data_IF_110221413191
#
_entry.id   IF_110221413191
#
_cell.length_a   1.000
_cell.length_b   1.000
_cell.length_c   1.000
_cell.angle_alpha   90.00
_cell.angle_beta   90.00
_cell.angle_gamma   90.00
#
_symmetry.space_group_name_H-M   'P 1'
#
loop_
_entity.id
_entity.type
_entity.pdbx_description
1 polymer ?
#
# COMPACT_ATOMS: atom_id res chain seq x y z
N UNK A 1 -7.65 21.42 1.93
CA UNK A 1 -6.00 21.22 1.93
C UNK A 1 -5.86 22.70 1.86
N UNK A 2 -4.83 22.69 2.71
CA UNK A 2 -4.00 24.13 2.90
C UNK A 2 -2.95 24.14 4.27
N UNK A 3 -2.46 25.09 4.48
CA UNK A 3 -1.68 25.18 5.68
C UNK A 3 -1.80 24.97 7.03
N UNK A 4 -1.91 24.42 7.70
CA UNK A 4 -2.35 24.69 9.34
C UNK A 4 -1.19 24.83 10.11
N UNK A 5 -1.57 26.00 10.97
CA UNK A 5 -0.64 26.15 12.40
C UNK A 5 -0.97 25.38 13.54
N UNK A 6 -0.58 24.16 14.12
CA UNK A 6 -1.40 23.53 15.63
C UNK A 6 -0.26 24.26 16.72
N UNK A 7 -1.36 24.23 17.31
CA UNK A 7 -0.80 25.24 18.62
C UNK A 7 -0.98 24.13 20.43
N UNK A 8 -0.84 23.41 21.06
CA UNK A 8 -1.00 23.15 21.88
C UNK A 8 -1.25 24.08 23.31
N UNK A 9 -2.37 23.93 23.80
CA UNK A 9 -2.57 25.11 25.01
C UNK A 9 -2.98 24.04 26.05
N UNK A 10 -2.61 24.38 27.61
CA UNK A 10 -2.84 23.76 28.56
C UNK A 10 -3.19 25.11 29.58
N UNK A 11 -4.77 24.50 30.24
CA UNK A 11 -5.44 25.63 30.82
C UNK A 11 -5.37 24.63 32.73
N UNK A 12 -4.69 25.27 33.41
CA UNK A 12 -4.77 24.51 34.79
C UNK A 12 -5.38 26.13 36.03
N UNK A 13 -6.08 24.69 36.68
CA UNK A 13 -6.85 26.03 37.83
C UNK A 13 -6.05 26.81 38.11
N UNK A 14 -6.64 27.71 38.66
CA UNK A 14 -5.26 28.99 39.25
C UNK A 14 -5.02 29.77 38.46
N UNK A 15 -4.99 29.24 37.15
CA UNK A 15 -4.16 29.96 36.01
C UNK A 15 -4.97 31.40 35.35
N UNK A 16 -4.61 32.46 35.04
CA UNK A 16 -5.59 33.65 34.36
C UNK A 16 -5.33 33.21 32.77
N UNK A 17 -4.41 33.09 32.22
CA UNK A 17 -3.89 32.61 30.45
C UNK A 17 -3.30 31.63 30.62
N UNK A 18 -3.83 30.30 29.93
CA UNK A 18 -3.21 29.44 28.83
C UNK A 18 -1.63 29.41 28.36
N UNK A 19 -1.25 28.20 28.98
CA UNK A 19 0.34 28.11 28.56
C UNK A 19 0.57 27.33 27.37
N UNK A 20 0.97 28.08 26.02
CA UNK A 20 1.08 27.67 24.75
C UNK A 20 2.35 26.88 24.68
N UNK A 21 2.30 25.87 23.90
CA UNK A 21 3.47 25.14 23.29
C UNK A 21 4.10 25.80 22.10
N UNK A 22 4.82 26.07 21.30
CA UNK A 22 5.73 26.10 20.27
C UNK A 22 4.60 25.66 18.92
N UNK A 23 4.14 26.84 18.24
CA UNK A 23 3.31 25.96 17.60
C UNK A 23 4.11 25.13 16.39
N UNK A 24 3.72 24.52 15.95
CA UNK A 24 4.27 23.18 14.24
C UNK A 24 2.96 23.56 13.28
N UNK A 25 3.36 23.45 11.73
CA UNK A 25 2.94 23.99 10.84
C UNK A 25 2.87 22.32 10.11
N UNK A 26 1.30 22.00 9.99
CA UNK A 26 1.52 21.20 9.04
C UNK A 26 0.75 21.29 7.47
N UNK A 27 0.57 20.75 6.49
CA UNK A 27 0.37 20.84 5.27
C UNK A 27 -0.70 19.67 4.77
N UNK A 28 -1.73 20.13 4.21
CA UNK A 28 -3.00 19.42 4.19
C UNK A 28 -2.63 19.19 2.37
N UNK A 29 -2.10 18.73 1.53
CA UNK A 29 -2.49 18.78 0.42
C UNK A 29 -3.64 17.21 -0.60
N UNK A 30 -4.59 17.76 -0.65
CA UNK A 30 -5.39 16.81 -1.36
C UNK A 30 -4.45 15.58 -1.94
N UNK A 31 -5.48 14.54 -1.92
CA UNK A 31 -4.77 12.87 -2.42
C UNK A 31 -6.37 12.84 -3.64
N UNK A 32 -5.77 12.09 -4.62
CA UNK A 32 -6.36 11.59 -5.51
C UNK A 32 -7.24 10.22 -5.24
N UNK A 33 -7.88 9.59 -5.45
CA UNK A 33 -8.22 8.09 -5.96
C UNK A 33 -8.59 7.94 -6.89
N UNK A 34 -7.22 6.64 -7.58
CA UNK A 34 -6.92 6.32 -8.95
C UNK A 34 -7.67 4.67 -9.10
N UNK A 35 -7.48 3.98 -8.12
CA UNK A 35 -8.07 2.87 -8.34
C UNK A 35 -8.48 2.11 -7.30
N UNK A 36 -9.59 1.23 -6.86
CA UNK A 36 -10.11 0.70 -5.88
C UNK A 36 -10.74 -0.98 -5.96
N UNK A 37 -10.68 -1.53 -5.42
CA UNK A 37 -10.86 -3.01 -4.98
C UNK A 37 -11.08 -3.22 -3.34
N UNK A 38 -12.80 -4.05 -3.63
CA UNK A 38 -13.30 -4.25 -2.40
C UNK A 38 -13.00 -5.68 -2.56
N UNK A 39 -13.04 -6.18 -1.74
CA UNK A 39 -12.84 -8.06 -1.37
C UNK A 39 -13.62 -8.35 0.09
N UNK A 40 -13.81 -9.73 0.29
CA UNK A 40 -14.10 -10.24 1.56
C UNK A 40 -12.79 -10.48 2.52
N UNK A 41 -12.95 -10.59 3.58
CA UNK A 41 -12.12 -11.14 4.75
C UNK A 41 -12.83 -11.93 5.32
N UNK A 42 -12.27 -13.09 5.91
CA UNK A 42 -13.24 -14.03 6.68
C UNK A 42 -12.80 -13.68 8.09
N UNK A 43 -13.94 -13.12 8.62
CA UNK A 43 -13.83 -13.09 10.21
C UNK A 43 -12.44 -14.23 10.86
N UNK A 44 -11.78 -14.00 11.96
CA UNK A 44 -11.37 -14.21 12.86
C UNK A 44 -12.19 -15.55 13.06
N UNK A 45 -11.74 -17.03 14.25
CA UNK A 45 -13.32 -17.61 14.63
C UNK A 45 -13.80 -17.62 15.72
N UNK A 46 -13.39 -15.99 16.14
CA UNK A 46 -14.37 -15.47 16.95
C UNK A 46 -15.45 -14.21 16.53
N UNK A 47 -15.44 -13.99 15.40
CA UNK A 47 -16.26 -13.46 14.75
C UNK A 47 -17.30 -14.15 13.77
N UNK A 48 -18.32 -13.76 13.32
CA UNK A 48 -19.57 -15.09 13.09
C UNK A 48 -19.97 -14.37 11.65
N UNK A 49 -19.37 -12.80 11.37
CA UNK A 49 -20.03 -11.93 10.08
C UNK A 49 -18.65 -12.38 9.29
N UNK A 50 -18.53 -12.31 7.90
CA UNK A 50 -17.98 -11.67 7.13
C UNK A 50 -17.61 -10.58 7.35
N UNK A 51 -16.09 -9.72 7.23
CA UNK A 51 -15.94 -8.29 7.00
C UNK A 51 -15.64 -8.06 5.70
N UNK A 52 -15.88 -6.98 4.86
CA UNK A 52 -15.59 -6.56 3.77
C UNK A 52 -15.05 -4.96 4.00
N UNK A 53 -13.85 -5.21 3.03
CA UNK A 53 -12.81 -4.23 3.07
C UNK A 53 -12.65 -3.68 1.77
N UNK A 54 -12.02 -2.46 1.71
CA UNK A 54 -11.91 -2.24 0.44
C UNK A 54 -10.34 -1.55 0.45
N UNK A 55 -9.64 -1.68 -1.02
CA UNK A 55 -8.14 -1.00 -1.23
C UNK A 55 -8.56 -0.13 -2.37
N UNK A 56 -7.83 1.00 -1.74
CA UNK A 56 -8.03 2.38 -2.63
C UNK A 56 -6.25 3.14 -2.87
N UNK A 57 -6.18 3.00 -3.95
CA UNK A 57 -5.23 3.62 -4.33
C UNK A 57 -4.89 5.06 -4.64
N UNK A 58 -4.41 5.75 -3.52
CA UNK A 58 -4.30 7.11 -3.39
C UNK A 58 -2.92 7.86 -3.94
N UNK A 59 -3.13 8.58 -5.33
CA UNK A 59 -2.19 9.48 -5.95
C UNK A 59 -2.30 10.91 -4.58
N UNK A 60 -0.69 11.28 -4.63
CA UNK A 60 -0.73 12.68 -4.01
C UNK A 60 0.57 13.69 -4.89
N UNK A 61 -0.07 14.51 -5.91
CA UNK A 61 1.11 15.21 -6.35
C UNK A 61 1.92 16.47 -5.04
N UNK A 62 2.78 16.41 -5.24
CA UNK A 62 3.63 17.52 -4.11
C UNK A 62 4.14 18.21 -5.19
N UNK A 63 4.23 19.51 -4.67
CA UNK A 63 4.63 20.65 -5.44
C UNK A 63 6.35 20.89 -5.90
N UNK A 64 6.95 20.47 -4.17
CA UNK A 64 8.08 20.41 -4.09
C UNK A 64 8.64 19.82 -3.12
N UNK A 65 9.49 18.74 -3.90
CA UNK A 65 9.99 18.99 -5.16
C UNK A 65 8.69 18.18 -6.16
N UNK A 66 8.54 18.53 -7.69
CA UNK A 66 7.13 18.35 -8.31
C UNK A 66 7.94 16.81 -8.03
N UNK A 67 7.06 16.20 -7.55
CA UNK A 67 6.55 14.71 -7.72
C UNK A 67 5.62 13.98 -6.99
N UNK A 68 5.28 13.01 -7.83
CA UNK A 68 4.14 12.06 -7.65
C UNK A 68 4.23 10.97 -6.64
N UNK A 69 3.29 10.80 -5.48
CA UNK A 69 3.86 9.66 -4.71
C UNK A 69 2.38 9.02 -4.83
N UNK A 70 2.17 7.40 -4.55
CA UNK A 70 1.67 6.53 -4.59
C UNK A 70 1.12 6.39 -2.76
N UNK A 71 -0.01 6.24 -2.52
CA UNK A 71 -0.14 5.77 -1.12
C UNK A 71 -1.28 4.41 -1.47
N UNK A 72 -1.43 3.31 -0.45
CA UNK A 72 -2.48 1.78 -0.46
C UNK A 72 -2.76 2.56 0.93
N UNK A 73 -4.50 2.72 0.28
CA UNK A 73 -5.54 2.52 1.82
C UNK A 73 -6.36 1.89 1.85
N UNK A 74 -6.62 1.06 3.09
CA UNK A 74 -7.51 0.08 3.62
C UNK A 74 -8.43 0.59 4.55
N UNK A 75 -10.01 0.37 3.84
CA UNK A 75 -10.81 0.66 4.95
C UNK A 75 -11.89 -0.34 5.16
N UNK A 76 -12.68 0.02 5.49
CA UNK A 76 -14.03 -0.83 5.59
C UNK A 76 -14.83 0.00 4.24
N UNK A 77 -15.99 -1.31 4.26
CA UNK A 77 -16.61 -0.75 2.64
C UNK A 77 -17.20 0.76 2.77
N UNK A 78 -17.75 1.18 3.83
CA UNK A 78 -18.44 2.58 3.76
C UNK A 78 -17.23 3.77 4.10
N UNK A 79 -15.69 3.17 4.22
CA UNK A 79 -14.59 4.25 3.82
C UNK A 79 -15.18 4.68 5.38
N UNK A 80 -15.60 4.91 6.42
CA UNK A 80 -15.81 5.49 7.98
C UNK A 80 -14.46 4.88 8.80
N UNK A 81 -13.81 4.17 8.57
CA UNK A 81 -12.54 3.41 9.30
C UNK A 81 -11.64 2.82 8.13
N UNK A 82 -10.32 4.03 8.21
CA UNK A 82 -9.07 3.94 7.99
C UNK A 82 -8.48 2.60 8.71
N UNK A 83 -8.16 1.45 7.86
CA UNK A 83 -7.30 0.57 9.09
C UNK A 83 -6.17 1.03 9.10
N UNK A 84 -5.39 1.22 7.65
CA UNK A 84 -3.75 1.36 7.17
C UNK A 84 -3.88 2.40 6.05
N UNK A 85 -3.28 3.30 5.72
CA UNK A 85 -2.71 4.11 5.39
C UNK A 85 -0.98 3.83 4.98
N UNK A 86 -0.42 2.87 3.64
CA UNK A 86 0.52 2.67 3.28
C UNK A 86 1.25 3.72 2.24
N UNK A 87 2.76 4.03 2.34
CA UNK A 87 3.23 4.37 1.21
C UNK A 87 3.73 3.83 0.36
N UNK A 88 3.67 4.04 -0.98
CA UNK A 88 3.76 3.01 -2.02
C UNK A 88 4.99 3.07 -2.34
N UNK A 89 5.35 4.38 -3.52
CA UNK A 89 6.46 5.13 -3.57
C UNK A 89 6.43 6.03 -4.21
N UNK A 90 7.18 6.83 -5.72
CA UNK A 90 7.25 7.68 -6.46
C UNK A 90 6.71 6.62 -7.75
N UNK A 91 5.88 7.53 -8.52
CA UNK A 91 5.50 7.23 -10.23
C UNK A 91 6.20 8.41 -10.87
N UNK A 92 6.50 7.98 -11.90
CA UNK A 92 7.13 8.75 -13.27
C UNK A 92 6.09 9.26 -14.09
N UNK A 93 5.14 9.01 -13.61
CA UNK A 93 3.93 9.02 -14.92
C UNK A 93 2.76 9.33 -14.07
N UNK A 94 1.47 10.06 -15.24
CA UNK A 94 0.28 10.15 -14.78
C UNK A 94 -0.48 9.05 -14.79
N UNK A 95 -0.08 7.85 -15.70
CA UNK A 95 -1.01 6.49 -15.77
C UNK A 95 -1.21 6.11 -14.80
N UNK A 96 -2.74 5.32 -14.33
CA UNK A 96 -2.76 4.15 -13.57
C UNK A 96 -2.35 2.94 -13.52
N UNK A 97 -1.86 2.73 -12.51
CA UNK A 97 -1.41 1.59 -12.23
C UNK A 97 -1.68 0.87 -12.60
N UNK A 98 -1.39 -0.73 -12.93
CA UNK A 98 -2.84 -1.67 -13.00
C UNK A 98 -2.75 -2.67 -11.74
N UNK A 99 -3.68 -2.74 -11.11
CA UNK A 99 -3.62 -3.60 -10.12
C UNK A 99 -4.60 -4.92 -9.67
N UNK A 100 -3.75 -5.86 -9.29
CA UNK A 100 -5.01 -7.48 -9.13
C UNK A 100 -5.12 -7.29 -7.63
N UNK A 101 -6.29 -8.75 -7.26
CA UNK A 101 -6.39 -9.15 -6.20
C UNK A 101 -6.09 -10.46 -6.29
N UNK A 102 -5.24 -11.30 -5.38
CA UNK A 102 -5.04 -12.79 -5.73
C UNK A 102 -5.49 -13.15 -4.81
N UNK A 103 -5.96 -14.71 -4.70
CA UNK A 103 -6.49 -15.45 -3.72
C UNK A 103 -6.39 -15.30 -2.16
N UNK A 104 -5.40 -14.83 -2.28
CA UNK A 104 -5.38 -14.49 -0.21
C UNK A 104 -6.06 -12.82 0.16
N UNK A 105 -6.43 -12.50 -1.32
CA UNK A 105 -6.86 -10.76 -1.04
C UNK A 105 -5.57 -10.01 -0.78
N UNK A 106 -4.57 -10.41 -1.35
CA UNK A 106 -3.70 -9.51 -1.06
C UNK A 106 -3.40 -8.64 -2.50
N UNK A 107 -3.18 -7.61 -2.53
CA UNK A 107 -3.37 -6.63 -3.73
C UNK A 107 -2.20 -6.58 -4.47
N UNK A 108 -1.69 -5.85 -5.09
CA UNK A 108 -0.86 -6.44 -6.10
C UNK A 108 -1.35 -5.10 -6.90
N UNK A 109 0.50 -4.06 -7.08
CA UNK A 109 0.14 -3.30 -7.92
C UNK A 109 1.74 -3.07 -8.26
N UNK A 110 1.82 -2.58 -9.41
CA UNK A 110 2.83 -2.31 -10.55
C UNK A 110 2.53 -0.95 -11.37
N UNK A 111 3.68 -0.13 -10.59
CA UNK A 111 3.80 1.07 -11.25
C UNK A 111 4.86 1.60 -11.76
N UNK A 112 5.20 2.23 -12.65
CA UNK A 112 6.62 3.11 -13.10
C UNK A 112 7.07 3.51 -12.37
N UNK A 113 8.06 3.56 -11.10
CA UNK A 113 8.30 4.17 -10.57
C UNK A 113 9.92 5.12 -10.68
N UNK A 114 10.53 4.92 -12.37
CA UNK A 114 11.60 5.80 -13.08
C UNK A 114 11.54 5.27 -14.25
N UNK A 115 12.19 6.01 -15.21
CA UNK A 115 12.22 6.09 -16.49
C UNK A 115 12.18 4.41 -17.41
N UNK A 116 13.04 3.31 -16.87
CA UNK A 116 12.86 2.24 -17.35
C UNK A 116 12.79 0.83 -15.89
N UNK A 117 12.33 1.36 -14.62
CA UNK A 117 12.23 0.68 -13.45
C UNK A 117 10.26 0.76 -13.21
N UNK A 118 9.95 -0.65 -13.62
CA UNK A 118 8.94 -0.80 -12.60
C UNK A 118 8.61 -1.31 -11.34
N UNK A 119 8.32 -0.39 -10.06
CA UNK A 119 8.00 -1.58 -8.84
C UNK A 119 6.90 -2.19 -8.66
N UNK A 120 6.89 -3.71 -8.77
CA UNK A 120 6.37 -4.07 -7.80
C UNK A 120 5.77 -3.95 -6.66
N UNK A 121 4.66 -4.24 -6.27
CA UNK A 121 3.93 -4.10 -4.50
C UNK A 121 3.00 -5.12 -4.21
N UNK A 122 3.27 -5.76 -3.32
CA UNK A 122 2.18 -6.56 -2.31
C UNK A 122 1.54 -6.38 -1.39
N UNK A 123 0.61 -5.89 -0.94
CA UNK A 123 -0.48 -5.34 0.08
C UNK A 123 -1.32 -5.88 1.10
N UNK A 124 -1.36 -6.76 2.16
CA UNK A 124 -1.91 -7.35 2.97
C UNK A 124 -3.51 -6.89 2.74
N UNK A 125 -4.28 -8.00 3.25
CA UNK A 125 -5.55 -7.18 3.82
C UNK A 125 -5.38 -6.31 5.12
N UNK A 126 -4.37 -6.36 5.67
CA UNK A 126 -4.73 -5.14 6.98
C UNK A 126 -3.47 -4.00 6.45
N UNK A 127 -2.97 -4.07 5.34
CA UNK A 127 -2.18 -3.14 4.63
C UNK A 127 -0.85 -3.00 5.21
N UNK A 128 -0.52 -3.96 5.26
CA UNK A 128 0.98 -4.49 5.52
C UNK A 128 1.69 -4.56 4.00
N UNK A 129 2.80 -3.99 4.08
CA UNK A 129 3.68 -3.90 2.61
C UNK A 129 3.97 -5.00 2.57
N UNK A 130 4.14 -6.24 2.25
CA UNK A 130 4.64 -8.09 2.09
C UNK A 130 5.21 -7.83 1.16
N UNK A 131 5.58 -7.07 -0.19
CA UNK A 131 6.49 -7.16 -1.51
C UNK A 131 6.95 -6.13 -1.64
N UNK A 132 8.41 -5.81 -1.86
CA UNK A 132 8.52 -4.68 -3.17
C UNK A 132 9.83 -5.17 -4.19
N UNK A 133 9.03 -5.14 -4.97
CA UNK A 133 10.37 -5.59 -6.25
C UNK A 133 10.58 -4.66 -7.47
N UNK A 134 11.62 -4.74 -7.85
CA UNK A 134 11.62 -4.08 -8.93
C UNK A 134 12.26 -4.65 -10.07
N UNK A 135 11.57 -3.79 -11.23
CA UNK A 135 11.37 -4.88 -12.73
C UNK A 135 11.87 -3.49 -13.91
N UNK A 136 12.41 -4.00 -14.81
CA UNK A 136 12.62 -3.75 -15.63
C UNK A 136 12.12 -4.61 -17.08
N UNK A 137 12.04 -3.64 -18.04
CA UNK A 137 11.58 -4.17 -19.32
C UNK A 137 11.63 -5.02 -20.43
N UNK A 138 11.67 -6.04 -21.03
CA UNK A 138 12.53 -6.83 -21.59
C UNK A 138 11.94 -6.78 -23.50
N UNK A 139 11.23 -5.46 -23.56
CA UNK A 139 11.10 -4.95 -25.16
C UNK A 139 9.02 -4.06 -24.97
N UNK A 140 8.45 -5.42 -24.18
CA UNK A 140 7.12 -4.42 -23.47
C UNK A 140 7.06 -4.08 -22.05
N UNK A 141 6.10 -3.72 -21.57
CA UNK A 141 5.78 -2.63 -20.44
C UNK A 141 5.43 -4.13 -19.90
N UNK A 142 6.44 -4.35 -18.45
CA UNK A 142 5.73 -4.85 -17.40
C UNK A 142 4.06 -4.92 -17.50
N UNK A 143 3.67 -5.78 -17.00
CA UNK A 143 2.00 -5.84 -16.84
C UNK A 143 1.86 -7.07 -15.41
N UNK A 144 0.43 -6.77 -14.99
CA UNK A 144 0.32 -8.14 -14.09
C UNK A 144 -0.89 -8.82 -14.86
N UNK A 145 -0.64 -10.38 -14.43
CA UNK A 145 -1.52 -11.15 -14.94
C UNK A 145 -1.61 -12.53 -13.35
N UNK A 146 -2.75 -12.35 -13.52
CA UNK A 146 -3.41 -13.70 -12.67
C UNK A 146 -2.95 -15.42 -13.59
N UNK A 147 -2.73 -16.10 -12.55
CA UNK A 147 -2.22 -17.43 -13.41
C UNK A 147 -3.16 -18.14 -12.94
N UNK A 148 -3.26 -19.40 -13.32
CA UNK A 148 -4.46 -20.70 -12.85
C UNK A 148 -4.68 -21.07 -11.29
N UNK A 149 -3.80 -20.46 -10.81
CA UNK A 149 -3.55 -20.55 -9.20
C UNK A 149 -4.05 -19.90 -8.14
N UNK A 150 -4.55 -18.73 -8.86
CA UNK A 150 -5.21 -17.49 -8.65
C UNK A 150 -4.14 -16.62 -7.89
N UNK A 151 -2.82 -16.94 -8.12
CA UNK A 151 -1.81 -15.87 -7.85
C UNK A 151 -1.18 -14.77 -8.76
N UNK A 152 -0.76 -14.10 -8.76
CA UNK A 152 -0.80 -12.58 -9.37
C UNK A 152 0.48 -12.11 -9.53
N UNK A 153 1.43 -12.24 -10.98
CA UNK A 153 2.73 -12.47 -11.29
C UNK A 153 3.48 -11.43 -12.18
N UNK A 154 4.39 -10.60 -12.35
CA UNK A 154 4.70 -9.76 -13.48
C UNK A 154 4.96 -10.51 -14.16
N UNK A 155 4.29 -9.80 -15.75
CA UNK A 155 4.28 -10.21 -17.48
C UNK A 155 5.56 -9.30 -17.80
N UNK A 156 6.63 -9.79 -18.73
CA UNK A 156 7.28 -8.84 -19.56
C UNK A 156 8.27 -7.92 -18.83
N UNK A 157 9.01 -8.20 -17.65
CA UNK A 157 9.84 -7.41 -17.00
C UNK A 157 10.46 -8.65 -16.52
N UNK A 158 12.04 -8.38 -16.29
CA UNK A 158 12.89 -8.78 -15.75
C UNK A 158 13.68 -8.41 -14.31
N UNK A 159 13.04 -9.01 -12.95
CA UNK A 159 13.54 -9.13 -11.81
C UNK A 159 15.16 -8.02 -11.58
N UNK A 160 15.01 -6.93 -11.12
CA UNK A 160 16.45 -6.24 -10.40
C UNK A 160 16.74 -6.06 -9.12
N UNK A 161 16.97 -6.85 -8.49
CA UNK A 161 17.51 -7.02 -6.94
C UNK A 161 17.80 -5.15 -6.82
N UNK A 162 17.19 -4.59 -5.59
CA UNK A 162 17.63 -3.59 -5.26
C UNK A 162 17.60 -3.41 -3.59
N UNK A 163 18.25 -2.64 -3.34
CA UNK A 163 18.88 -2.27 -1.91
C UNK A 163 17.30 -2.27 -0.55
N UNK A 164 16.63 -1.54 -1.18
CA UNK A 164 14.83 -1.31 -1.22
C UNK A 164 13.88 -2.03 -1.22
N UNK A 165 13.81 -3.59 -2.06
CA UNK A 165 13.40 -4.67 -1.79
C UNK A 165 12.84 -4.76 -0.96
N UNK A 166 11.50 -5.31 -0.25
CA UNK A 166 11.17 -6.14 0.74
C UNK A 166 10.95 -7.09 0.13
N UNK A 167 11.34 -8.51 0.22
CA UNK A 167 11.60 -9.54 -0.21
C UNK A 167 10.04 -10.14 1.20
N UNK A 168 9.50 -11.31 0.31
CA UNK A 168 8.51 -11.79 1.55
C UNK A 168 9.31 -12.66 2.40
N UNK A 169 9.38 -12.63 3.81
CA UNK A 169 9.91 -13.33 4.89
C UNK A 169 9.58 -14.54 3.99
N UNK A 170 10.76 -15.46 4.26
CA UNK A 170 10.31 -17.10 3.59
C UNK A 170 9.20 -17.73 4.34
N UNK A 171 8.59 -17.76 3.63
CA UNK A 171 7.08 -18.59 3.76
C UNK A 171 7.57 -20.09 4.39
N UNK A 172 8.53 -20.93 5.72
CA UNK A 172 8.43 -21.27 5.96
C UNK A 172 8.00 -22.79 4.92
N UNK A 173 8.34 -23.62 4.37
CA UNK A 173 7.77 -24.63 3.28
C UNK A 173 7.25 -25.59 4.75
N UNK A 174 6.15 -25.59 4.86
CA UNK A 174 5.95 -26.79 5.86
C UNK A 174 6.62 -27.95 5.44
N UNK A 175 7.66 -28.57 6.54
CA UNK A 175 8.28 -29.62 5.88
C UNK A 175 7.90 -31.14 5.51
N UNK A 176 8.09 -31.31 4.51
CA UNK A 176 6.93 -32.35 3.64
C UNK A 176 6.98 -33.31 4.87
N UNK A 177 6.29 -34.64 5.30
CA UNK A 177 6.71 -35.51 6.30
C UNK A 177 7.48 -36.36 5.28
N UNK A 178 8.56 -37.07 5.82
CA UNK A 178 9.76 -38.09 5.04
C UNK A 178 8.25 -39.30 5.18
N UNK A 179 8.22 -39.33 4.30
CA UNK A 179 7.37 -41.19 3.63
C UNK A 179 8.50 -41.56 4.49
N UNK A 180 7.77 -42.24 5.47
CA UNK A 180 8.74 -44.13 6.00
C UNK A 180 8.42 -44.95 4.83
N UNK A 181 9.02 -45.33 3.90
CA UNK A 181 9.02 -46.48 3.28
C UNK A 181 8.62 -47.87 3.87
N UNK A 182 8.19 -48.92 3.55
CA UNK A 182 8.10 -49.38 4.62
C UNK A 182 9.26 -50.38 4.76
#
# INVERSE_FOLDING_TARGET
PGRYKITAALMHEGAAVPVQAESFIIELTPGFKIAEQEFGMRASESESAPEIRKFSLLRLTLTTPSEIRLYACVTDASEETIFRLTKIGRVSGNDTPPTKLDRLSNWHLLHQSDFRTFTHTVISPRGDLLVRESYEPTGLRPGLKTDDNGEVVVTSGVRRSRADDILPLPLTKPATPALALP
#
